data_IF_120610073815
#
_entry.id   IF_120610073815
#
_cell.length_a   1.000
_cell.length_b   1.000
_cell.length_c   1.000
_cell.angle_alpha   90.00
_cell.angle_beta   90.00
_cell.angle_gamma   90.00
#
_symmetry.space_group_name_H-M   'P 1'
#
loop_
_entity.id
_entity.type
_entity.pdbx_description
1 polymer ?
#
# COMPACT_ATOMS: atom_id res chain seq x y z
N UNK A 1 -23.21 -12.27 6.33
CA UNK A 1 -22.05 -12.48 6.20
C UNK A 1 -22.36 -12.74 4.19
N UNK A 2 -22.34 -11.51 3.49
CA UNK A 2 -22.53 -12.05 1.75
C UNK A 2 -21.38 -12.98 1.48
N UNK A 3 -21.46 -13.63 0.40
CA UNK A 3 -20.29 -14.17 -0.47
C UNK A 3 -20.21 -13.56 -1.76
N UNK A 4 -19.09 -13.35 -1.79
CA UNK A 4 -18.65 -12.98 -3.50
C UNK A 4 -17.80 -14.35 -4.18
N UNK A 5 -18.67 -14.28 -5.53
CA UNK A 5 -18.52 -15.55 -6.30
C UNK A 5 -17.95 -15.09 -7.84
N UNK A 6 -16.99 -15.96 -8.03
CA UNK A 6 -16.18 -15.54 -9.36
C UNK A 6 -16.95 -16.48 -10.43
N UNK A 7 -17.03 -16.60 -11.53
CA UNK A 7 -17.34 -17.07 -12.43
C UNK A 7 -16.52 -16.94 -13.94
N UNK A 8 -16.34 -18.43 -14.59
CA UNK A 8 -15.35 -18.51 -15.17
C UNK A 8 -16.33 -18.74 -16.49
N UNK A 9 -16.50 -18.41 -17.35
CA UNK A 9 -17.15 -18.32 -18.56
C UNK A 9 -16.63 -19.44 -19.54
N UNK A 10 -17.38 -20.99 -19.90
CA UNK A 10 -17.14 -21.99 -20.70
C UNK A 10 -15.80 -22.15 -21.57
N UNK A 11 -16.24 -21.15 -22.23
CA UNK A 11 -15.05 -21.02 -23.76
C UNK A 11 -13.85 -20.47 -23.83
N UNK A 12 -13.58 -19.62 -22.14
CA UNK A 12 -12.29 -19.75 -22.02
C UNK A 12 -11.04 -20.77 -21.69
N UNK A 13 -10.33 -20.55 -23.22
CA UNK A 13 -8.92 -21.59 -22.67
C UNK A 13 -8.26 -21.63 -21.55
N UNK A 14 -8.64 -20.72 -20.99
CA UNK A 14 -7.76 -20.70 -19.34
C UNK A 14 -7.97 -21.96 -18.57
N UNK A 15 -9.84 -22.47 -18.88
CA UNK A 15 -10.38 -23.41 -17.78
C UNK A 15 -9.54 -24.87 -18.06
N UNK A 16 -9.41 -25.27 -18.85
CA UNK A 16 -8.19 -26.17 -18.95
C UNK A 16 -7.35 -26.31 -17.97
N UNK A 17 -7.66 -27.16 -16.72
CA UNK A 17 -6.49 -27.73 -15.84
C UNK A 17 -6.67 -26.28 -14.63
N UNK A 18 -7.58 -25.82 -14.66
CA UNK A 18 -7.85 -25.11 -13.45
C UNK A 18 -8.88 -26.08 -12.06
N UNK A 19 -9.23 -27.64 -12.85
CA UNK A 19 -10.00 -28.40 -11.74
C UNK A 19 -8.42 -29.40 -12.00
N UNK A 20 -8.15 -29.84 -10.20
CA UNK A 20 -7.71 -30.87 -10.69
C UNK A 20 -8.14 -31.56 -9.44
N UNK A 21 -9.11 -32.94 -9.79
CA UNK A 21 -10.12 -33.50 -9.36
C UNK A 21 -9.61 -34.99 -8.47
N UNK A 22 -8.01 -34.89 -8.80
CA UNK A 22 -7.21 -36.02 -7.39
C UNK A 22 -6.52 -35.32 -6.15
N UNK A 23 -6.53 -33.91 -6.22
CA UNK A 23 -6.02 -33.40 -5.41
C UNK A 23 -6.55 -32.72 -4.34
N UNK A 24 -7.75 -32.47 -4.05
CA UNK A 24 -8.53 -31.93 -2.58
C UNK A 24 -8.51 -30.77 -2.61
N UNK A 25 -7.41 -30.30 -2.79
CA UNK A 25 -7.41 -28.62 -2.97
C UNK A 25 -7.29 -27.70 -4.02
N UNK A 26 -8.19 -27.77 -4.61
CA UNK A 26 -8.27 -27.76 -5.94
C UNK A 26 -8.02 -26.23 -6.81
N UNK A 27 -7.60 -25.38 -5.84
CA UNK A 27 -7.38 -23.86 -6.41
C UNK A 27 -6.20 -23.32 -6.60
N UNK A 28 -5.22 -24.02 -5.04
CA UNK A 28 -3.81 -24.07 -5.31
C UNK A 28 -3.07 -24.42 -6.17
N UNK A 29 -3.12 -25.64 -7.11
CA UNK A 29 -2.39 -26.33 -7.96
C UNK A 29 -2.67 -25.48 -9.51
N UNK A 30 -3.50 -24.98 -9.42
CA UNK A 30 -3.76 -23.57 -10.46
C UNK A 30 -3.58 -22.21 -10.57
N UNK A 31 -3.04 -21.78 -9.19
CA UNK A 31 -2.51 -20.40 -8.75
C UNK A 31 -1.63 -19.99 -10.45
N UNK A 32 -1.33 -20.19 -11.47
CA UNK A 32 -0.51 -19.19 -12.37
C UNK A 32 -1.68 -19.01 -13.39
N UNK A 33 -2.93 -19.60 -13.37
CA UNK A 33 -4.32 -19.27 -14.39
C UNK A 33 -4.70 -18.48 -13.17
N UNK A 34 -4.93 -18.72 -12.47
CA UNK A 34 -5.95 -17.68 -11.71
C UNK A 34 -5.13 -16.27 -11.33
N UNK A 35 -3.77 -15.93 -11.35
CA UNK A 35 -2.92 -15.06 -11.55
C UNK A 35 -2.94 -14.42 -13.10
N UNK A 36 -3.61 -14.89 -13.90
CA UNK A 36 -3.66 -14.45 -15.46
C UNK A 36 -4.96 -13.83 -15.46
N UNK A 37 -5.98 -14.58 -14.86
CA UNK A 37 -7.57 -14.23 -14.76
C UNK A 37 -7.85 -12.81 -13.97
N UNK A 38 -6.45 -12.34 -13.39
CA UNK A 38 -6.21 -11.41 -12.54
C UNK A 38 -6.85 -11.28 -10.64
N UNK A 39 -7.39 -12.69 -10.57
CA UNK A 39 -7.82 -13.41 -9.23
C UNK A 39 -6.25 -13.72 -8.56
N UNK A 40 -5.17 -12.86 -8.37
CA UNK A 40 -4.27 -13.16 -7.55
C UNK A 40 -4.44 -13.01 -6.48
N UNK A 41 -4.94 -11.71 -6.11
CA UNK A 41 -5.40 -11.34 -4.51
C UNK A 41 -6.96 -12.51 -3.97
N UNK A 42 -7.31 -13.21 -4.50
CA UNK A 42 -8.33 -13.41 -4.21
C UNK A 42 -8.27 -15.39 -3.87
N UNK A 43 -7.20 -15.63 -4.21
CA UNK A 43 -6.53 -17.32 -4.40
C UNK A 43 -5.00 -17.38 -3.98
N UNK A 44 -4.26 -16.55 -3.66
CA UNK A 44 -2.62 -16.49 -3.23
C UNK A 44 -2.74 -15.98 -1.45
N UNK A 45 -3.39 -15.22 -0.82
CA UNK A 45 -3.67 -15.00 0.46
C UNK A 45 -4.63 -14.79 1.32
N UNK A 46 -5.20 -16.38 1.12
CA UNK A 46 -6.16 -16.68 1.64
C UNK A 46 -5.81 -18.07 2.06
N UNK A 47 -5.55 -17.66 3.91
CA UNK A 47 -5.66 -18.35 4.96
C UNK A 47 -7.70 -18.64 5.07
N UNK A 48 -7.94 -19.78 4.43
CA UNK A 48 -9.20 -19.81 4.25
C UNK A 48 -9.61 -21.31 3.38
N UNK A 49 -10.87 -21.45 3.27
CA UNK A 49 -11.26 -22.19 1.96
C UNK A 49 -11.84 -21.54 1.12
N UNK A 50 -11.63 -22.55 -0.30
CA UNK A 50 -12.13 -22.35 -1.67
C UNK A 50 -12.55 -23.57 -1.91
N UNK A 51 -13.46 -23.69 -3.34
CA UNK A 51 -14.27 -24.35 -3.73
C UNK A 51 -14.80 -24.30 -5.13
N UNK A 52 -14.71 -24.90 -6.29
CA UNK A 52 -14.81 -24.59 -7.75
C UNK A 52 -16.08 -25.34 -8.37
N UNK A 53 -17.36 -24.85 -8.57
CA UNK A 53 -18.25 -25.76 -8.77
C UNK A 53 -18.31 -25.41 -10.51
N UNK A 54 -18.32 -26.57 -10.88
CA UNK A 54 -19.24 -26.42 -12.33
C UNK A 54 -20.51 -26.75 -12.58
N UNK A 55 -21.38 -25.57 -12.83
CA UNK A 55 -22.37 -25.04 -13.19
C UNK A 55 -23.23 -25.91 -14.41
N UNK A 56 -24.33 -25.59 -14.46
CA UNK A 56 -25.34 -26.56 -16.05
C UNK A 56 -24.95 -26.39 -16.94
N UNK A 57 -24.61 -24.91 -17.13
CA UNK A 57 -24.41 -23.93 -18.48
C UNK A 57 -22.58 -24.55 -19.18
N UNK A 58 -21.96 -25.27 -17.95
CA UNK A 58 -20.88 -25.41 -17.82
C UNK A 58 -19.34 -24.11 -17.92
N UNK A 59 -20.00 -22.99 -17.28
CA UNK A 59 -19.11 -22.43 -16.51
C UNK A 59 -18.66 -22.53 -15.05
N UNK A 60 -17.51 -22.25 -14.86
CA UNK A 60 -17.02 -22.67 -13.20
C UNK A 60 -16.86 -21.45 -12.18
N UNK A 61 -17.86 -21.70 -10.99
CA UNK A 61 -17.73 -20.18 -10.09
C UNK A 61 -16.63 -20.92 -8.74
N UNK A 62 -16.22 -19.83 -8.98
CA UNK A 62 -15.11 -19.84 -7.78
C UNK A 62 -16.11 -19.35 -6.71
N UNK A 63 -16.07 -20.13 -5.28
CA UNK A 63 -16.36 -19.78 -4.24
C UNK A 63 -15.02 -19.46 -3.18
N UNK A 64 -14.99 -18.52 -2.51
CA UNK A 64 -14.00 -18.49 -1.43
C UNK A 64 -14.33 -17.78 0.01
N UNK A 65 -14.09 -18.14 1.08
CA UNK A 65 -14.37 -17.61 1.79
C UNK A 65 -13.39 -17.44 3.27
N UNK A 66 -13.45 -17.41 4.67
CA UNK A 66 -12.62 -16.90 5.46
C UNK A 66 -12.48 -18.08 6.06
N UNK A 67 -10.78 -18.93 6.84
CA UNK A 67 -10.85 -19.72 7.74
C UNK A 67 -11.38 -19.81 8.59
N UNK A 68 -12.74 -20.98 9.47
CA UNK A 68 -13.26 -20.78 10.49
C UNK A 68 -14.38 -20.65 9.93
N UNK A 69 -14.68 -20.04 8.61
CA UNK A 69 -16.37 -19.89 8.15
C UNK A 69 -17.18 -21.29 7.91
N UNK A 70 -17.94 -21.32 7.60
CA UNK A 70 -18.95 -21.97 6.50
C UNK A 70 -18.97 -21.50 5.25
N UNK A 71 -19.22 -22.46 4.40
CA UNK A 71 -19.70 -22.27 2.61
C UNK A 71 -20.92 -21.85 3.01
N UNK A 72 -21.36 -20.55 2.45
CA UNK A 72 -22.55 -20.64 2.38
C UNK A 72 -23.24 -20.62 0.21
N UNK A 73 -23.53 -21.89 0.13
CA UNK A 73 -24.03 -21.77 -1.21
C UNK A 73 -25.29 -20.84 -1.46
N UNK A 74 -25.09 -20.32 -2.73
CA UNK A 74 -25.69 -18.93 -3.72
C UNK A 74 -27.49 -19.37 -3.15
N UNK A 75 -27.94 -18.20 -2.82
CA UNK A 75 -29.70 -18.33 -3.03
C UNK A 75 -29.74 -18.10 -4.41
N UNK A 76 -31.41 -18.34 -4.44
CA UNK A 76 -31.91 -17.78 -5.54
C UNK A 76 -32.01 -16.50 -5.97
N UNK A 77 -31.76 -15.65 -5.18
CA UNK A 77 -31.46 -14.12 -5.68
C UNK A 77 -30.31 -13.79 -5.43
N UNK A 78 -30.02 -13.83 -6.69
CA UNK A 78 -27.76 -13.50 -6.87
C UNK A 78 -27.97 -12.50 -7.77
N UNK A 79 -27.30 -11.56 -7.45
CA UNK A 79 -26.98 -10.45 -8.04
C UNK A 79 -25.72 -10.60 -9.27
N UNK A 80 -25.40 -10.25 -10.34
CA UNK A 80 -25.01 -11.03 -11.33
C UNK A 80 -24.25 -10.04 -11.96
N UNK A 81 -22.78 -9.46 -11.93
CA UNK A 81 -22.07 -8.57 -12.70
C UNK A 81 -21.44 -9.11 -13.88
N UNK A 82 -21.65 -8.80 -14.95
CA UNK A 82 -20.32 -9.03 -16.17
C UNK A 82 -19.45 -7.58 -16.04
N UNK A 83 -18.12 -8.61 -15.80
CA UNK A 83 -17.17 -7.56 -15.71
C UNK A 83 -16.28 -7.87 -17.32
N UNK A 84 -16.26 -8.75 -17.90
CA UNK A 84 -15.31 -8.89 -19.12
C UNK A 84 -16.35 -10.35 -19.72
N UNK A 85 -15.67 -11.21 -21.29
CA UNK A 85 -15.92 -12.03 -21.96
C UNK A 85 -15.40 -13.17 -20.94
N UNK A 86 -14.02 -13.20 -20.30
CA UNK A 86 -14.02 -14.47 -19.20
C UNK A 86 -15.27 -14.67 -17.98
N UNK A 87 -15.20 -13.39 -17.37
CA UNK A 87 -15.37 -13.47 -16.03
C UNK A 87 -16.31 -12.46 -15.69
N UNK A 88 -17.18 -13.00 -14.71
CA UNK A 88 -18.50 -12.34 -14.17
C UNK A 88 -18.53 -12.53 -12.50
N UNK A 89 -18.78 -11.61 -11.42
CA UNK A 89 -18.76 -11.52 -10.32
C UNK A 89 -20.19 -11.27 -9.41
N UNK A 90 -20.67 -12.37 -8.90
CA UNK A 90 -22.24 -12.41 -8.37
C UNK A 90 -21.65 -12.34 -6.69
N UNK A 91 -22.94 -12.25 -5.72
CA UNK A 91 -23.30 -12.38 -4.78
C UNK A 91 -24.47 -12.39 -4.17
N UNK A 92 -25.21 -13.16 -3.32
CA UNK A 92 -26.37 -13.43 -3.07
C UNK A 92 -27.22 -12.21 -1.87
N UNK A 93 -28.35 -11.98 -2.30
CA UNK A 93 -29.35 -11.24 -1.29
C UNK A 93 -29.12 -9.54 -1.80
N UNK A 94 -29.84 -8.62 -1.88
CA UNK A 94 -29.93 -7.70 -1.92
C UNK A 94 -29.06 -6.31 -1.83
N UNK A 95 -28.06 -6.73 -0.74
CA UNK A 95 -26.71 -5.58 -0.02
C UNK A 95 -25.71 -6.80 -0.64
N UNK A 96 -24.94 -5.35 -1.57
CA UNK A 96 -23.16 -6.48 -1.77
C UNK A 96 -22.17 -6.25 -0.61
N UNK A 97 -21.23 -7.41 -0.83
CA UNK A 97 -20.59 -7.60 0.34
C UNK A 97 -19.68 -6.33 0.24
N UNK A 98 -19.53 -6.56 1.83
CA UNK A 98 -18.81 -5.00 2.16
C UNK A 98 -17.23 -5.49 2.90
N UNK A 99 -16.53 -4.51 3.70
CA UNK A 99 -15.24 -4.55 4.03
C UNK A 99 -15.09 -6.06 4.83
N UNK A 100 -16.36 -6.19 5.76
CA UNK A 100 -16.00 -6.89 7.36
C UNK A 100 -16.23 -8.65 5.84
N UNK A 101 -16.90 -8.79 4.64
CA UNK A 101 -17.37 -10.04 4.55
C UNK A 101 -16.04 -10.24 3.11
N UNK A 102 -15.04 -9.14 2.89
CA UNK A 102 -13.86 -9.76 2.48
C UNK A 102 -12.46 -9.70 3.00
N UNK A 103 -12.58 -9.36 4.55
CA UNK A 103 -10.98 -8.79 5.19
C UNK A 103 -10.39 -10.36 5.58
N UNK A 104 -9.35 -10.44 4.95
CA UNK A 104 -8.43 -11.93 5.23
C UNK A 104 -7.34 -11.56 6.68
N UNK A 105 -7.98 -10.79 7.28
CA UNK A 105 -7.60 -10.75 9.08
C UNK A 105 -5.80 -9.96 8.85
N UNK A 106 -5.52 -9.12 8.19
CA UNK A 106 -4.29 -8.28 7.95
C UNK A 106 -3.27 -9.20 8.18
N UNK A 107 -3.01 -10.16 7.16
CA UNK A 107 -1.89 -11.25 7.75
C UNK A 107 -0.58 -10.70 7.79
N UNK A 108 -0.43 -9.53 7.07
CA UNK A 108 1.23 -8.50 6.91
C UNK A 108 1.06 -7.97 8.50
N UNK A 109 0.03 -7.66 8.85
CA UNK A 109 0.12 -7.10 10.69
C UNK A 109 0.73 -5.61 10.11
N UNK A 110 0.14 -4.79 8.98
CA UNK A 110 0.54 -3.63 8.31
C UNK A 110 -0.21 -2.13 9.22
N UNK A 111 0.40 -1.66 9.88
CA UNK A 111 -0.79 -0.62 10.54
C UNK A 111 -1.88 0.14 9.38
N UNK A 112 -3.29 0.37 9.51
CA UNK A 112 -4.33 0.61 8.54
C UNK A 112 -4.79 2.06 9.21
N UNK A 113 -5.34 2.94 8.11
CA UNK A 113 -5.88 4.09 8.22
C UNK A 113 -7.49 3.68 8.26
N UNK A 114 -8.47 3.87 8.72
CA UNK A 114 -9.78 3.46 8.66
C UNK A 114 -10.30 4.74 7.35
N UNK A 115 -10.96 4.58 6.35
CA UNK A 115 -11.89 5.61 5.54
C UNK A 115 -12.64 4.98 5.06
N UNK A 116 -14.00 6.24 5.27
CA UNK A 116 -15.24 5.43 4.35
C UNK A 116 -14.88 5.68 2.70
N UNK A 117 -15.52 4.86 1.53
CA UNK A 117 -14.95 4.66 0.78
C UNK A 117 -16.56 5.14 0.01
N UNK A 118 -16.41 4.34 -1.40
CA UNK A 118 -17.78 4.78 -2.43
C UNK A 118 -18.97 4.21 -2.00
N UNK A 119 -18.89 3.13 -1.49
CA UNK A 119 -20.04 1.97 -1.21
C UNK A 119 -20.36 2.95 0.44
N UNK A 120 -20.08 3.58 1.01
CA UNK A 120 -20.34 4.65 2.03
C UNK A 120 -19.56 3.71 3.69
N UNK A 121 -19.16 2.25 2.69
CA UNK A 121 -18.47 1.51 4.19
C UNK A 121 -17.27 2.57 4.56
N UNK A 122 -16.88 1.69 6.01
CA UNK A 122 -15.08 2.25 6.34
C UNK A 122 -14.13 0.82 6.19
N UNK A 123 -13.61 1.29 5.09
CA UNK A 123 -12.62 0.31 4.87
C UNK A 123 -10.84 0.96 5.64
N UNK A 124 -10.28 -0.10 5.78
CA UNK A 124 -8.68 -0.17 6.56
C UNK A 124 -8.20 0.06 5.76
N UNK A 125 -7.09 0.91 4.66
CA UNK A 125 -6.40 1.01 4.29
C UNK A 125 -4.52 0.94 4.99
N UNK A 126 -4.02 -0.59 4.36
CA UNK A 126 -2.91 -0.60 4.59
C UNK A 126 -1.47 0.38 4.15
N UNK A 127 -1.01 0.74 5.20
CA UNK A 127 -0.08 1.40 5.45
C UNK A 127 1.67 0.48 4.76
N UNK A 128 1.90 1.02 3.84
CA UNK A 128 2.98 -0.25 3.20
C UNK A 128 4.61 0.84 3.06
N UNK A 129 4.91 2.26 3.48
CA UNK A 129 5.78 3.06 3.46
C UNK A 129 6.22 3.65 5.01
N UNK A 130 7.03 3.42 5.52
CA UNK A 130 7.25 4.84 6.21
C UNK A 130 8.00 5.57 5.62
N UNK A 131 8.39 6.87 6.51
CA UNK A 131 9.47 8.23 6.17
C UNK A 131 11.28 7.42 6.15
N UNK A 132 10.86 6.04 6.93
CA UNK A 132 12.50 5.64 6.41
C UNK A 132 12.43 4.64 5.64
N UNK A 133 11.16 4.42 5.21
CA UNK A 133 11.38 2.68 4.10
C UNK A 133 9.81 2.55 3.87
N UNK A 134 10.38 1.39 3.46
CA UNK A 134 9.15 -0.23 3.81
C UNK A 134 8.78 -0.59 4.84
N UNK A 135 7.52 -0.87 4.55
CA UNK A 135 6.61 -1.52 6.33
C UNK A 135 6.77 -3.34 5.54
N UNK A 136 6.42 -3.74 3.72
CA UNK A 136 6.43 -4.63 3.21
C UNK A 136 7.70 -5.44 3.47
N UNK A 137 7.07 -6.73 3.64
CA UNK A 137 8.10 -7.79 4.10
C UNK A 137 9.23 -8.24 3.34
N UNK A 138 10.46 -8.14 3.75
CA UNK A 138 11.91 -8.32 3.33
C UNK A 138 12.15 -10.16 3.54
N UNK A 139 13.36 -10.15 2.63
CA UNK A 139 13.83 -11.34 2.47
C UNK A 139 15.14 -11.44 3.41
N UNK A 140 15.62 -12.05 4.32
CA UNK A 140 17.16 -12.34 4.77
C UNK A 140 18.12 -12.82 3.95
N UNK A 141 18.73 -12.00 3.13
CA UNK A 141 20.09 -12.73 2.00
C UNK A 141 21.22 -12.32 2.24
N UNK A 142 22.27 -13.06 2.27
CA UNK A 142 23.77 -12.56 2.94
C UNK A 142 24.65 -13.14 1.57
N UNK A 143 24.88 -12.04 0.74
CA UNK A 143 26.25 -11.56 -0.08
C UNK A 143 27.55 -12.43 0.13
N UNK A 144 27.26 -13.30 -0.62
CA UNK A 144 28.09 -14.60 -0.58
C UNK A 144 29.83 -13.76 -0.51
N UNK A 145 29.88 -12.68 -1.69
CA UNK A 145 31.09 -11.86 -1.78
C UNK A 145 31.52 -11.40 -0.57
N UNK A 146 31.13 -10.70 0.05
CA UNK A 146 31.20 -9.49 0.96
C UNK A 146 30.76 -10.20 2.28
N UNK A 147 30.10 -10.94 2.81
CA UNK A 147 29.65 -11.42 4.05
C UNK A 147 28.47 -10.74 4.50
N UNK A 148 28.32 -9.55 3.72
CA UNK A 148 26.99 -8.69 4.68
C UNK A 148 25.73 -8.94 3.98
N UNK A 149 25.10 -8.80 5.33
CA UNK A 149 23.88 -8.87 5.53
C UNK A 149 22.77 -8.13 4.41
N UNK A 150 22.11 -8.44 3.42
CA UNK A 150 21.17 -7.62 2.92
C UNK A 150 19.55 -8.24 2.66
N UNK A 151 18.98 -6.91 2.99
CA UNK A 151 17.39 -6.97 3.25
C UNK A 151 16.33 -6.54 1.86
N UNK A 152 16.50 -7.15 0.99
CA UNK A 152 15.87 -6.63 -0.34
C UNK A 152 13.84 -6.92 0.36
N UNK A 153 13.08 -6.46 -0.47
CA UNK A 153 12.06 -6.77 -0.34
C UNK A 153 11.20 -7.59 -1.49
N UNK A 154 10.22 -8.77 -0.56
CA UNK A 154 9.83 -9.84 -1.02
C UNK A 154 9.91 -9.85 -2.35
N UNK A 155 10.13 -10.73 -3.12
CA UNK A 155 9.85 -10.93 -4.77
C UNK A 155 8.26 -10.21 -5.03
N UNK A 156 7.62 -10.90 -4.36
CA UNK A 156 5.79 -11.10 -4.46
C UNK A 156 5.64 -9.34 -3.99
N UNK A 157 5.96 -8.72 -3.28
CA UNK A 157 5.70 -7.37 -2.94
C UNK A 157 6.83 -5.96 -3.35
N UNK A 158 7.69 -6.70 -4.76
CA UNK A 158 8.78 -5.40 -5.28
C UNK A 158 8.09 -4.82 -6.23
N UNK A 159 6.79 -4.91 -7.26
CA UNK A 159 6.09 -4.14 -7.96
C UNK A 159 5.30 -2.92 -7.36
N UNK A 160 5.15 -3.68 -5.76
CA UNK A 160 4.12 -2.58 -5.25
C UNK A 160 5.22 -1.84 -4.46
N UNK A 161 6.02 -2.13 -4.05
CA UNK A 161 7.19 -0.89 -3.64
C UNK A 161 7.79 0.18 -4.66
N UNK A 162 7.92 -0.94 -6.01
CA UNK A 162 8.08 0.23 -6.92
C UNK A 162 7.12 1.52 -7.30
N UNK A 163 5.90 0.97 -7.37
CA UNK A 163 4.47 1.82 -7.53
C UNK A 163 4.46 2.82 -6.59
N UNK A 164 4.56 2.19 -4.83
CA UNK A 164 4.96 3.39 -3.76
C UNK A 164 5.76 4.33 -3.88
N UNK A 165 6.57 3.72 -4.33
CA UNK A 165 7.94 5.07 -4.35
C UNK A 165 7.66 6.29 -5.59
N UNK A 166 7.16 5.49 -6.85
CA UNK A 166 6.45 6.04 -7.99
C UNK A 166 5.77 7.72 -7.21
N UNK A 167 4.48 6.79 -6.68
CA UNK A 167 3.37 7.76 -5.84
C UNK A 167 4.31 8.72 -5.08
N UNK A 168 5.03 8.39 -3.88
CA UNK A 168 5.89 8.98 -3.20
C UNK A 168 6.42 10.49 -4.15
N UNK A 169 7.57 9.73 -5.07
CA UNK A 169 7.88 11.08 -5.59
C UNK A 169 7.43 11.41 -6.32
N UNK A 170 5.72 11.49 -6.76
CA UNK A 170 5.11 11.65 -7.37
C UNK A 170 4.50 13.56 -6.55
N UNK A 171 3.85 13.24 -5.48
CA UNK A 171 3.53 14.04 -4.32
C UNK A 171 4.48 15.08 -3.77
N UNK A 172 5.85 14.34 -3.67
CA UNK A 172 6.87 15.09 -3.55
C UNK A 172 7.24 16.00 -5.07
N UNK A 173 7.20 15.69 -6.03
CA UNK A 173 7.38 16.64 -7.01
C UNK A 173 6.20 17.93 -6.94
N UNK A 174 5.22 17.05 -6.79
CA UNK A 174 3.94 18.16 -6.89
C UNK A 174 4.56 19.14 -5.99
N UNK A 175 4.75 19.17 -4.83
CA UNK A 175 4.84 20.60 -3.79
C UNK A 175 5.88 20.99 -4.32
N UNK A 176 7.23 20.60 -4.79
CA UNK A 176 8.18 21.16 -5.99
C UNK A 176 7.59 21.99 -7.15
N UNK A 177 6.62 22.14 -7.24
CA UNK A 177 5.63 22.34 -8.98
C UNK A 177 6.49 21.40 -9.63
N UNK A 178 6.81 20.36 -10.19
CA UNK A 178 7.67 19.92 -10.92
C UNK A 178 6.79 18.75 -11.48
N UNK A 179 5.99 18.30 -10.98
CA UNK A 179 5.21 17.19 -11.47
C UNK A 179 4.33 17.65 -12.74
N UNK A 180 4.53 16.63 -13.63
CA UNK A 180 3.26 16.79 -15.23
C UNK A 180 2.02 16.04 -15.75
N UNK A 181 2.30 14.62 -14.53
CA UNK A 181 1.25 13.88 -15.08
C UNK A 181 0.93 12.84 -14.31
N UNK A 182 -0.44 13.14 -13.84
CA UNK A 182 -0.95 11.87 -13.40
C UNK A 182 -1.92 11.04 -14.33
N UNK A 183 -2.25 9.50 -13.55
CA UNK A 183 -3.21 8.45 -14.49
C UNK A 183 -3.62 7.93 -13.46
N UNK A 184 -4.65 8.54 -13.56
CA UNK A 184 -6.40 7.21 -12.85
C UNK A 184 -6.19 5.99 -12.77
N UNK A 185 -5.79 5.34 -14.25
CA UNK A 185 -5.46 4.09 -14.50
C UNK A 185 -4.25 3.46 -13.56
N UNK A 186 -3.82 3.69 -13.19
CA UNK A 186 -2.46 3.41 -12.44
C UNK A 186 -3.00 3.95 -10.97
N UNK A 187 -3.48 5.24 -10.81
CA UNK A 187 -3.91 5.41 -9.20
C UNK A 187 -4.62 4.20 -9.08
N UNK A 188 -5.60 3.28 -9.88
CA UNK A 188 -6.83 2.88 -9.56
C UNK A 188 -5.92 1.03 -9.20
N UNK A 189 -5.61 0.94 -10.01
CA UNK A 189 -4.71 -0.16 -9.73
C UNK A 189 -3.97 -0.05 -8.72
N UNK A 190 -3.10 0.45 -8.40
CA UNK A 190 -2.04 1.06 -7.05
C UNK A 190 -3.06 1.10 -5.49
N UNK A 191 -4.06 1.63 -5.95
CA UNK A 191 -5.06 1.68 -4.90
C UNK A 191 -5.85 0.39 -4.55
N UNK A 192 -6.36 -0.89 -5.65
CA UNK A 192 -6.85 -1.84 -6.03
C UNK A 192 -5.35 -2.95 -5.08
N UNK A 193 -4.37 -2.91 -5.74
CA UNK A 193 -3.04 -3.79 -5.21
C UNK A 193 -2.98 -3.40 -3.87
N UNK A 194 -3.21 -2.22 -3.03
CA UNK A 194 -3.24 -1.97 -2.20
C UNK A 194 -4.48 -2.65 -1.08
N UNK A 195 -5.37 -2.32 -1.25
CA UNK A 195 -7.04 -3.08 -0.57
C UNK A 195 -6.50 -4.56 -0.47
N UNK A 196 -5.74 -4.85 -1.41
CA UNK A 196 -5.68 -6.81 -1.78
C UNK A 196 -4.75 -7.03 -0.63
N UNK A 197 -4.31 -6.48 -0.11
CA UNK A 197 -3.22 -6.74 1.44
C UNK A 197 -3.55 -6.72 2.32
N UNK A 198 -4.84 -6.28 2.77
CA UNK A 198 -5.76 -6.77 3.92
C UNK A 198 -7.28 -7.36 3.31
N UNK A 199 -7.86 -7.40 2.21
CA UNK A 199 -8.99 -7.67 1.90
C UNK A 199 -8.92 -8.65 0.41
N UNK A 200 -9.82 -9.31 0.67
CA UNK A 200 -10.27 -10.36 -1.35
C UNK A 200 -10.58 -9.74 -2.12
N UNK A 201 -10.01 -8.53 -2.57
CA UNK A 201 -9.59 -7.62 -3.29
C UNK A 201 -9.10 -7.60 -4.73
N UNK A 202 -9.82 -7.37 -5.78
CA UNK A 202 -8.92 -7.48 -7.22
C UNK A 202 -9.69 -6.73 -8.25
N UNK A 203 -9.44 -6.03 -9.24
CA UNK A 203 -9.49 -5.37 -10.41
C UNK A 203 -11.17 -5.80 -10.73
N UNK A 204 -11.32 -7.42 -10.59
CA UNK A 204 -12.88 -7.75 -10.91
C UNK A 204 -13.68 -7.13 -9.54
N UNK A 205 -13.41 -7.51 -8.62
CA UNK A 205 -14.00 -6.99 -6.96
C UNK A 205 -14.58 -5.53 -7.43
N UNK A 206 -13.35 -4.47 -7.60
CA UNK A 206 -13.38 -3.18 -7.79
C UNK A 206 -14.63 -3.06 -8.97
N UNK A 207 -14.66 -3.64 -10.18
CA UNK A 207 -15.27 -3.64 -11.23
C UNK A 207 -16.82 -3.50 -10.67
N UNK A 208 -17.31 -4.62 -10.04
CA UNK A 208 -18.71 -5.19 -9.87
C UNK A 208 -18.93 -4.26 -8.50
N UNK A 209 -18.13 -4.09 -7.46
CA UNK A 209 -18.53 -3.20 -5.93
C UNK A 209 -18.26 -1.80 -6.14
N UNK A 210 -17.46 -1.15 -7.37
CA UNK A 210 -17.32 0.04 -7.54
C UNK A 210 -16.79 1.01 -5.99
N UNK A 211 -16.15 -0.24 -5.37
CA UNK A 211 -15.49 1.06 -3.80
C UNK A 211 -14.54 1.88 -3.85
N UNK A 212 -13.56 2.09 -4.82
CA UNK A 212 -12.69 3.07 -5.45
C UNK A 212 -13.61 4.22 -6.44
N UNK A 213 -13.52 5.04 -6.08
CA UNK A 213 -13.78 6.00 -7.13
C UNK A 213 -12.48 7.07 -7.10
N UNK A 214 -13.53 8.23 -8.32
CA UNK A 214 -12.18 9.12 -8.80
C UNK A 214 -11.79 10.57 -7.56
N UNK A 215 -12.34 10.30 -6.06
CA UNK A 215 -12.67 10.64 -5.42
C UNK A 215 -11.93 10.37 -4.03
N UNK A 216 -12.13 9.47 -4.09
CA UNK A 216 -10.96 8.59 -2.55
C UNK A 216 -9.79 8.00 -3.11
N UNK A 217 -9.70 7.80 -4.36
CA UNK A 217 -8.25 6.70 -4.79
C UNK A 217 -7.19 7.63 -4.61
N UNK A 218 -7.29 9.00 -4.13
CA UNK A 218 -5.92 10.11 -4.00
C UNK A 218 -5.89 9.62 -2.45
N UNK A 219 -6.97 9.64 -1.47
CA UNK A 219 -7.06 9.28 -0.23
C UNK A 219 -6.07 7.72 0.44
N UNK A 220 -6.70 7.32 -0.47
CA UNK A 220 -5.81 5.49 -0.55
C UNK A 220 -4.67 5.73 -1.04
N UNK A 221 -3.99 6.63 -2.02
CA UNK A 221 -2.60 6.66 -2.51
C UNK A 221 -1.77 7.47 -1.28
N UNK A 222 -2.26 8.46 -0.73
CA UNK A 222 -1.58 8.97 0.37
C UNK A 222 -1.82 8.47 1.98
N UNK A 223 -2.59 7.39 2.14
CA UNK A 223 -2.53 6.68 3.29
C UNK A 223 -1.68 5.53 3.52
N UNK A 224 -1.48 5.04 2.12
CA UNK A 224 -0.66 3.61 1.58
C UNK A 224 0.98 4.13 1.53
N UNK A 225 1.10 5.78 1.10
CA UNK A 225 2.85 5.61 0.97
C UNK A 225 3.20 6.35 2.32
N UNK A 226 2.21 6.65 3.12
CA UNK A 226 2.77 7.78 4.44
C UNK A 226 2.80 8.90 4.55
N UNK A 227 2.01 9.48 3.67
CA UNK A 227 2.29 10.81 3.41
C UNK A 227 1.78 11.76 4.36
N UNK A 228 0.74 11.48 5.28
CA UNK A 228 -0.10 12.57 6.23
C UNK A 228 1.38 12.74 7.20
N UNK A 229 2.23 11.25 7.83
CA UNK A 229 3.40 11.53 9.06
C UNK A 229 4.51 12.74 8.38
N UNK A 230 4.49 12.03 6.59
CA UNK A 230 5.47 13.23 5.90
C UNK A 230 5.09 14.13 6.10
N UNK A 231 3.47 14.83 6.09
CA UNK A 231 3.53 16.45 5.80
C UNK A 231 3.41 16.60 7.52
N UNK A 232 2.73 16.53 8.48
CA UNK A 232 2.82 16.57 10.18
C UNK A 232 4.99 16.96 10.63
N UNK A 233 5.37 16.17 9.86
CA UNK A 233 7.16 16.16 10.33
C UNK A 233 7.81 17.58 9.39
N UNK A 234 7.07 17.35 8.14
CA UNK A 234 7.66 19.19 7.32
C UNK A 234 6.85 19.76 8.15
N UNK A 235 5.95 20.02 8.85
CA UNK A 235 5.45 21.44 9.18
C UNK A 235 6.09 21.34 10.65
N UNK A 236 6.35 20.31 11.31
CA UNK A 236 6.86 20.48 12.38
C UNK A 236 8.15 21.69 12.54
N UNK A 237 9.14 21.03 11.64
CA UNK A 237 10.62 21.03 11.46
C UNK A 237 10.34 22.76 10.61
N UNK A 238 9.54 23.18 9.87
CA UNK A 238 9.27 24.69 9.50
C UNK A 238 9.05 25.42 10.77
N UNK A 239 8.19 24.98 11.77
CA UNK A 239 7.78 25.75 13.04
C UNK A 239 8.89 25.97 13.70
N UNK A 240 10.01 24.70 14.25
CA UNK A 240 10.98 25.23 15.40
C UNK A 240 12.20 26.08 14.21
N UNK A 241 11.94 25.82 13.13
CA UNK A 241 12.85 26.97 12.63
C UNK A 241 12.39 28.52 12.59
N UNK A 242 11.17 28.81 12.59
CA UNK A 242 10.31 30.00 12.21
C UNK A 242 10.56 30.80 14.28
N UNK A 243 10.75 29.36 15.09
CA UNK A 243 10.32 30.12 16.36
C UNK A 243 12.15 30.09 16.95
N UNK A 244 13.16 29.28 16.35
CA UNK A 244 14.37 29.64 16.34
C UNK A 244 14.73 30.77 16.19
N UNK A 245 14.28 31.29 14.87
CA UNK A 245 14.59 32.73 14.28
C UNK A 245 13.82 33.70 14.82
N UNK A 246 12.41 33.11 15.65
CA UNK A 246 11.93 34.67 16.54
C UNK A 246 12.63 34.49 17.95
N UNK A 247 13.76 33.76 18.01
CA UNK A 247 14.45 33.72 19.59
C UNK A 247 15.66 34.40 19.24
N UNK A 248 16.22 35.24 18.43
CA UNK A 248 17.09 36.15 17.87
C UNK A 248 16.95 37.51 18.09
N UNK A 249 16.59 38.20 19.19
CA UNK A 249 16.57 39.65 19.08
C UNK A 249 17.98 39.84 18.63
N UNK A 250 18.28 41.42 17.96
CA UNK A 250 18.97 41.94 17.44
C UNK A 250 18.95 42.87 18.81
N UNK A 251 20.53 42.12 18.99
CA UNK A 251 21.64 43.46 19.78
C UNK A 251 22.84 43.94 19.37
N UNK A 252 23.04 44.85 18.40
CA UNK A 252 23.98 45.49 18.28
C UNK A 252 23.64 46.55 16.49
N UNK A 253 23.01 47.82 16.89
CA UNK A 253 24.69 48.88 16.74
C UNK A 253 24.56 49.82 17.75
N UNK A 254 26.47 50.17 17.69
CA UNK A 254 27.28 51.21 18.05
C UNK A 254 27.05 52.52 18.72
N UNK A 255 27.59 52.71 19.73
CA UNK A 255 28.44 54.37 19.84
C UNK A 255 27.77 55.23 19.84
N UNK A 256 28.01 55.93 21.38
CA UNK A 256 28.86 57.03 21.89
C UNK A 256 28.45 57.12 23.63
N UNK A 257 29.31 57.81 24.20
CA UNK A 257 30.63 58.36 23.64
C UNK A 257 31.31 58.80 25.15
N UNK A 258 32.95 58.59 25.52
CA UNK A 258 33.69 59.55 26.91
C UNK A 258 33.81 58.82 27.85
N UNK A 259 34.48 58.53 28.48
CA UNK A 259 35.77 58.88 28.99
C UNK A 259 36.15 58.66 30.39
N UNK A 260 36.89 58.27 31.29
CA UNK A 260 38.87 58.12 30.49
C UNK A 260 39.75 57.58 31.36
N UNK A 261 40.97 57.21 31.33
CA UNK A 261 41.71 56.80 32.23
C UNK A 261 42.98 56.36 31.65
N UNK A 262 44.13 56.73 32.19
CA UNK A 262 45.46 56.27 31.59
C UNK A 262 45.80 55.11 32.42
N UNK A 263 46.93 54.29 32.27
CA UNK A 263 48.32 53.20 32.68
C UNK A 263 48.83 52.00 31.54
N UNK A 264 49.39 52.15 31.07
CA UNK A 264 50.90 52.23 31.01
C UNK A 264 51.25 50.96 31.48
N UNK A 265 52.44 50.19 30.16
CA UNK A 265 53.29 49.42 30.72
C UNK A 265 52.68 48.00 30.21
N UNK A 266 53.55 47.14 29.59
CA UNK A 266 52.91 45.57 29.52
C UNK A 266 53.32 45.26 27.84
N UNK A 267 55.17 45.13 27.74
CA UNK A 267 55.21 43.80 26.68
C UNK A 267 55.84 42.56 27.42
N UNK A 268 54.76 41.85 26.17
CA UNK A 268 56.15 41.09 25.59
C UNK A 268 55.76 39.82 25.07
N UNK A 269 56.41 39.84 23.59
CA UNK A 269 56.62 38.68 22.83
C UNK A 269 56.47 37.69 23.15
N UNK A 270 56.15 36.32 22.73
CA UNK A 270 56.36 35.46 21.90
C UNK A 270 55.16 34.71 21.65
N UNK A 271 55.23 34.55 19.83
CA UNK A 271 55.07 32.92 19.35
C UNK A 271 56.04 31.93 19.19
N UNK A 272 55.83 31.04 19.36
CA UNK A 272 56.12 30.10 18.05
C UNK A 272 55.24 29.08 17.29
N UNK A 273 55.22 28.32 16.86
CA UNK A 273 54.00 27.29 15.62
C UNK A 273 54.73 26.28 16.05
N UNK A 274 53.84 25.16 15.84
CA UNK A 274 53.65 23.49 15.26
C UNK A 274 54.93 22.84 15.85
N UNK A 275 54.33 21.21 16.23
CA UNK A 275 55.24 20.41 15.94
C UNK A 275 53.83 19.05 15.44
N UNK A 276 53.89 17.88 14.81
CA UNK A 276 53.56 16.69 14.23
C UNK A 276 53.90 15.76 15.51
N UNK A 277 52.91 14.98 15.56
CA UNK A 277 53.22 13.47 16.19
C UNK A 277 52.40 12.36 16.01
N UNK A 278 52.42 11.85 14.96
CA UNK A 278 51.88 10.18 14.86
C UNK A 278 50.06 9.78 14.71
#
# INVERSE_FOLDING_TARGET
>A
MAQLFYHLRKDAAALVGLIDISKGQCFRAALPKWRKLGLAAIVDRVDGNGTLHTLDNGSLRLAVWPEGSEYVPPGSDEQFIEIDDELAVSWSGDTPPGPDDLDNGNPLRLQTVPIVLADGEVWHVPEIREPAGSMLPRDLTRCRKTGQLLTPIKTEYRQLWEEAEYWFNLKWAYLEGTAKKFSLERALKFATDVLALRYRFCDATQSALRVIDSVNVQAIIEIAIGWPAVFETVRRISRDDDDAQKKSPDSSPANASANSGLEASGLNTDQPAASNGS
#
